data_IF_609219851777
#
_entry.id   IF_609219851777
#
_cell.length_a   1.000
_cell.length_b   1.000
_cell.length_c   1.000
_cell.angle_alpha   90.00
_cell.angle_beta   90.00
_cell.angle_gamma   90.00
#
_symmetry.space_group_name_H-M   'P 1'
#
loop_
_entity.id
_entity.type
_entity.pdbx_description
1 polymer ?
#
# COMPACT_ATOMS: atom_id res chain seq x y z
N UNK A 1 18.99 -33.65 -3.81
CA UNK A 1 17.98 -33.13 -2.80
C UNK A 1 17.99 -31.66 -3.78
N UNK A 2 16.83 -31.79 -4.55
CA UNK A 2 16.82 -30.02 -5.53
C UNK A 2 16.40 -29.44 -4.29
N UNK A 3 17.05 -27.71 -4.09
CA UNK A 3 16.77 -27.17 -3.66
C UNK A 3 15.90 -26.19 -4.44
N UNK A 4 14.64 -25.95 -3.95
CA UNK A 4 13.31 -25.12 -3.86
C UNK A 4 14.06 -23.92 -4.66
N UNK A 5 13.05 -23.22 -5.49
CA UNK A 5 13.49 -22.32 -6.09
C UNK A 5 13.31 -20.75 -5.04
N UNK A 6 13.90 -19.74 -5.08
CA UNK A 6 14.59 -18.63 -4.20
C UNK A 6 13.03 -18.08 -4.41
N UNK A 7 11.53 -18.76 -4.68
CA UNK A 7 10.55 -17.85 -5.05
C UNK A 7 9.49 -18.42 -4.11
N UNK A 8 9.69 -19.47 -3.99
CA UNK A 8 9.12 -20.35 -3.13
C UNK A 8 8.39 -19.57 -1.78
N UNK A 9 7.30 -19.96 -0.90
CA UNK A 9 6.64 -19.12 -0.28
C UNK A 9 7.15 -19.74 0.78
N UNK A 10 7.83 -19.51 2.35
CA UNK A 10 7.96 -20.00 3.52
C UNK A 10 6.61 -19.32 4.63
N UNK A 11 6.21 -20.15 5.01
CA UNK A 11 5.18 -19.73 6.56
C UNK A 11 5.89 -19.28 7.44
N UNK A 12 5.50 -17.93 6.99
CA UNK A 12 6.07 -16.59 8.32
C UNK A 12 5.19 -16.96 9.17
N UNK A 13 5.80 -17.30 11.09
CA UNK A 13 5.01 -17.23 11.98
C UNK A 13 3.80 -16.36 12.01
N UNK A 14 2.79 -16.22 12.06
CA UNK A 14 1.72 -15.00 12.38
C UNK A 14 2.18 -14.24 13.51
N UNK A 15 2.53 -13.13 13.85
CA UNK A 15 3.06 -12.56 15.04
C UNK A 15 1.88 -11.87 15.33
N UNK A 16 1.94 -11.38 16.59
CA UNK A 16 0.86 -11.08 17.61
C UNK A 16 0.68 -9.08 17.53
N UNK A 17 2.28 -8.53 16.85
CA UNK A 17 1.53 -7.62 15.61
C UNK A 17 0.89 -7.59 14.81
N UNK A 18 0.59 -8.18 14.03
CA UNK A 18 -0.30 -8.64 12.99
C UNK A 18 -2.01 -8.36 13.13
N UNK A 19 -2.45 -8.73 14.39
CA UNK A 19 -3.35 -8.53 14.84
C UNK A 19 -3.98 -6.90 15.01
N UNK A 20 -2.92 -6.16 15.39
CA UNK A 20 -2.70 -4.75 15.48
C UNK A 20 -2.96 -4.16 13.99
N UNK A 21 -2.64 -4.93 12.63
CA UNK A 21 -3.18 -4.21 11.48
C UNK A 21 -4.37 -4.14 11.25
N UNK A 22 -5.49 -4.96 12.05
CA UNK A 22 -6.40 -4.42 11.75
C UNK A 22 -6.71 -2.85 11.42
N UNK A 23 -6.22 -1.98 11.70
CA UNK A 23 -6.47 -0.59 11.04
C UNK A 23 -6.21 -0.56 9.72
N UNK A 24 -5.78 -1.40 8.91
CA UNK A 24 -5.21 -1.57 7.32
C UNK A 24 -6.75 -1.90 6.79
N UNK A 25 -7.58 -2.26 7.77
CA UNK A 25 -8.57 -2.90 6.95
C UNK A 25 -9.96 -1.58 6.84
N UNK A 26 -9.47 -0.06 7.00
CA UNK A 26 -10.44 0.67 7.04
C UNK A 26 -9.90 1.29 5.75
N UNK A 27 -11.39 1.67 5.23
CA UNK A 27 -11.63 2.33 3.83
C UNK A 27 -10.46 3.29 3.67
N UNK A 28 -9.68 3.72 2.40
CA UNK A 28 -9.39 4.94 1.98
C UNK A 28 -10.28 6.38 2.43
N UNK A 29 -11.63 6.11 1.92
CA UNK A 29 -12.50 6.94 1.82
C UNK A 29 -12.92 7.81 3.32
N UNK A 30 -13.25 6.74 4.14
CA UNK A 30 -13.31 6.58 5.49
C UNK A 30 -12.39 7.42 5.97
N UNK A 31 -11.32 7.12 5.93
CA UNK A 31 -10.44 7.84 6.39
C UNK A 31 -9.87 9.53 6.07
N UNK A 32 -10.12 9.42 4.84
CA UNK A 32 -10.27 10.80 4.15
C UNK A 32 -11.40 12.16 4.75
N UNK A 33 -12.37 11.40 5.39
CA UNK A 33 -13.64 12.05 5.78
C UNK A 33 -13.30 12.20 7.10
N UNK A 34 -12.57 11.48 8.00
CA UNK A 34 -12.57 11.13 9.04
C UNK A 34 -11.66 12.81 9.22
N UNK A 35 -10.87 13.01 8.29
CA UNK A 35 -9.39 13.96 8.48
C UNK A 35 -10.09 15.01 7.64
N UNK A 36 -10.78 15.18 7.04
CA UNK A 36 -11.91 16.48 6.42
C UNK A 36 -12.42 16.95 7.99
N UNK A 37 -13.35 16.03 8.54
CA UNK A 37 -13.91 16.33 9.46
C UNK A 37 -13.11 16.78 10.60
N UNK A 38 -11.97 16.71 11.23
CA UNK A 38 -11.01 16.96 11.99
C UNK A 38 -10.35 18.32 11.45
N UNK A 39 -10.23 18.41 10.38
CA UNK A 39 -9.47 19.60 9.25
C UNK A 39 -11.08 20.63 10.24
N UNK A 40 -12.05 20.93 9.73
CA UNK A 40 -13.23 21.74 9.99
C UNK A 40 -13.04 21.82 11.15
N UNK A 41 -13.52 20.65 11.90
CA UNK A 41 -13.64 20.94 13.44
C UNK A 41 -11.96 21.81 13.99
N UNK A 42 -10.62 21.56 13.66
CA UNK A 42 -9.57 22.67 14.38
C UNK A 42 -10.15 23.90 14.19
N UNK A 43 -11.13 23.80 12.30
CA UNK A 43 -10.41 25.45 12.03
C UNK A 43 -12.32 26.24 13.06
N UNK A 44 -12.97 25.54 13.14
CA UNK A 44 -14.11 26.23 13.28
C UNK A 44 -13.70 26.83 15.22
N UNK A 45 -12.85 25.54 15.71
CA UNK A 45 -12.52 25.79 17.42
C UNK A 45 -11.78 27.23 17.23
N UNK A 46 -10.52 27.11 16.01
CA UNK A 46 -9.78 28.15 16.48
C UNK A 46 -10.43 29.52 15.91
N UNK A 47 -11.65 29.61 15.26
CA UNK A 47 -12.07 30.80 14.62
C UNK A 47 -13.11 31.46 16.20
N UNK A 48 -13.24 30.44 17.06
CA UNK A 48 -14.20 30.66 18.06
C UNK A 48 -13.05 30.82 19.34
N UNK A 49 -12.20 30.24 18.93
CA UNK A 49 -10.96 30.64 20.07
C UNK A 49 -10.12 32.41 19.95
N UNK A 50 -10.18 32.59 18.68
CA UNK A 50 -10.01 33.86 18.16
C UNK A 50 -11.01 34.98 18.45
N UNK A 51 -12.27 34.33 17.94
CA UNK A 51 -13.40 35.51 18.41
C UNK A 51 -13.72 36.22 20.14
N UNK A 52 -13.43 34.76 21.27
CA UNK A 52 -13.96 34.35 22.61
C UNK A 52 -12.44 34.74 23.21
N UNK A 53 -11.43 34.68 22.90
CA UNK A 53 -10.08 35.19 23.72
C UNK A 53 -9.80 34.40 24.70
N UNK A 54 -10.72 33.22 25.06
CA UNK A 54 -10.11 32.17 26.28
C UNK A 54 -9.45 31.16 25.68
N UNK A 55 -8.60 30.52 26.31
CA UNK A 55 -7.16 30.17 26.46
C UNK A 55 -7.62 28.18 25.94
N UNK A 56 -8.94 27.74 26.74
CA UNK A 56 -9.13 26.72 26.54
C UNK A 56 -9.48 26.01 25.04
N UNK A 57 -9.99 27.45 23.70
CA UNK A 57 -10.22 27.12 23.17
C UNK A 57 -9.27 27.18 22.11
N UNK A 58 -7.94 27.75 22.39
CA UNK A 58 -6.87 27.63 22.10
C UNK A 58 -6.00 26.35 22.28
N UNK A 59 -6.24 26.12 23.51
CA UNK A 59 -5.77 24.58 23.26
C UNK A 59 -7.03 23.44 22.86
N UNK A 60 -8.08 23.41 23.07
CA UNK A 60 -8.93 22.22 21.74
C UNK A 60 -8.16 22.75 20.48
N UNK A 61 -8.33 23.92 19.69
CA UNK A 61 -7.99 24.27 18.27
C UNK A 61 -6.64 23.11 18.19
N UNK A 62 -5.52 23.60 19.30
CA UNK A 62 -4.20 22.63 18.82
C UNK A 62 -4.43 21.43 19.02
N UNK A 63 -5.27 20.74 19.66
CA UNK A 63 -5.31 19.08 19.87
C UNK A 63 -6.20 18.70 18.23
N UNK A 64 -7.41 19.30 18.03
CA UNK A 64 -7.98 19.01 16.87
C UNK A 64 -6.80 18.87 15.34
N UNK A 65 -5.92 20.11 15.62
CA UNK A 65 -5.31 20.52 14.73
C UNK A 65 -3.78 19.18 14.20
N UNK A 66 -3.72 18.96 15.88
CA UNK A 66 -2.54 17.67 15.35
C UNK A 66 -3.28 16.47 15.15
N UNK A 67 -4.39 16.55 15.23
CA UNK A 67 -5.15 15.21 15.08
C UNK A 67 -5.15 15.37 13.87
N UNK A 68 -5.77 16.44 13.00
CA UNK A 68 -5.71 16.54 11.42
C UNK A 68 -4.54 16.10 11.02
N UNK A 69 -3.27 16.79 11.52
CA UNK A 69 -2.31 16.51 10.78
C UNK A 69 -1.67 14.99 11.09
N UNK A 70 -2.05 14.48 12.04
CA UNK A 70 -1.69 12.87 12.37
C UNK A 70 -3.02 12.07 11.38
N UNK A 71 -3.98 11.96 11.05
CA UNK A 71 -4.69 11.54 9.95
C UNK A 71 -4.20 11.83 8.73
N UNK A 72 -3.85 13.14 8.09
CA UNK A 72 -3.58 13.56 6.69
C UNK A 72 -2.29 13.09 6.36
N UNK A 73 -1.29 12.84 7.46
CA UNK A 73 -0.13 12.31 7.43
C UNK A 73 -0.12 10.74 6.98
N UNK A 74 -0.99 10.01 8.12
CA UNK A 74 -1.04 8.78 7.72
C UNK A 74 -1.46 8.11 6.36
N UNK A 75 -2.68 9.36 5.90
CA UNK A 75 -3.08 8.98 4.51
C UNK A 75 -1.78 9.35 3.31
N UNK A 76 -1.39 10.26 3.41
CA UNK A 76 -0.08 10.53 2.49
C UNK A 76 1.04 9.60 2.84
N UNK A 77 1.04 8.88 3.92
CA UNK A 77 2.28 7.63 4.16
C UNK A 77 1.21 6.62 3.37
N UNK A 78 0.27 6.52 3.52
CA UNK A 78 -0.51 5.04 2.82
C UNK A 78 -0.50 5.36 1.11
N UNK A 79 -0.43 6.54 0.79
CA UNK A 79 -0.47 7.27 -0.82
C UNK A 79 0.62 6.52 -1.23
N UNK A 80 1.50 7.03 -0.91
CA UNK A 80 2.93 6.49 -0.80
C UNK A 80 3.25 4.96 -0.94
N UNK A 81 2.73 4.23 -0.22
CA UNK A 81 3.07 2.54 -0.06
C UNK A 81 2.38 2.10 -1.78
N UNK A 82 1.12 2.78 -2.72
CA UNK A 82 0.75 1.84 -3.56
C UNK A 82 -0.24 1.17 -3.01
N UNK A 83 -1.29 0.95 -3.75
CA UNK A 83 -2.75 -0.39 -3.98
C UNK A 83 -1.61 -1.63 -3.69
N UNK A 84 -1.25 -2.18 -2.82
CA UNK A 84 -0.70 -3.40 -3.07
C UNK A 84 -1.80 -4.29 -3.43
N UNK A 85 -2.08 -4.89 -4.20
CA UNK A 85 -3.29 -6.02 -4.68
C UNK A 85 -2.49 -7.32 -5.22
N UNK A 86 -3.17 -8.04 -4.06
CA UNK A 86 -3.09 -9.56 -4.84
C UNK A 86 -3.53 -9.96 -6.06
N UNK A 87 -2.29 -10.72 -6.61
CA UNK A 87 -2.43 -10.50 -8.19
C UNK A 87 -1.73 -12.21 -8.18
N UNK A 88 -2.04 -12.99 -9.18
CA UNK A 88 -1.56 -13.98 -9.95
C UNK A 88 -0.91 -13.89 -11.74
N UNK A 89 0.12 -14.61 -11.48
CA UNK A 89 0.80 -14.64 -12.73
C UNK A 89 -0.11 -15.81 -13.91
N UNK A 90 -0.60 -15.03 -15.07
CA UNK A 90 -1.63 -16.36 -15.63
C UNK A 90 -0.54 -16.77 -16.50
N UNK A 91 0.30 -16.31 -17.33
CA UNK A 91 0.95 -16.94 -18.53
C UNK A 91 2.16 -17.21 -18.12
N UNK A 92 2.32 -18.79 -18.63
CA UNK A 92 3.13 -19.79 -18.65
C UNK A 92 4.72 -18.64 -19.32
N UNK A 93 5.87 -18.77 -18.61
CA UNK A 93 7.23 -18.28 -18.98
C UNK A 93 7.12 -16.82 -18.99
N UNK A 94 6.48 -16.27 -17.65
CA UNK A 94 6.67 -14.76 -17.58
C UNK A 94 7.74 -14.44 -17.35
N UNK A 95 8.04 -13.21 -18.02
CA UNK A 95 9.79 -12.48 -17.94
C UNK A 95 9.56 -11.61 -16.80
N UNK A 96 10.63 -12.18 -15.70
CA UNK A 96 10.45 -10.99 -14.39
C UNK A 96 11.85 -10.34 -15.24
N UNK A 97 11.91 -8.76 -14.92
CA UNK A 97 12.85 -7.96 -15.44
C UNK A 97 13.09 -6.65 -14.43
N UNK A 98 14.53 -6.34 -14.67
CA UNK A 98 14.40 -5.28 -13.51
C UNK A 98 13.99 -4.07 -13.55
N UNK A 99 13.44 -3.30 -14.79
CA UNK A 99 12.53 -1.95 -15.08
C UNK A 99 11.87 -2.03 -16.04
N UNK A 100 10.83 -1.08 -15.89
CA UNK A 100 9.76 -1.12 -17.10
C UNK A 100 9.94 -0.82 -18.34
N UNK A 101 10.79 -2.02 -18.33
CA UNK A 101 10.91 -1.86 -20.58
C UNK A 101 11.14 -3.59 -20.84
N UNK A 102 11.01 -3.76 -22.15
CA UNK A 102 11.15 -4.87 -22.82
C UNK A 102 13.19 -5.26 -23.20
N UNK A 103 13.64 -3.81 -23.04
CA UNK A 103 15.32 -3.85 -23.31
C UNK A 103 15.72 -4.31 -21.41
N UNK A 104 15.27 -3.70 -20.34
CA UNK A 104 15.42 -3.91 -19.23
C UNK A 104 16.32 -5.62 -18.74
N UNK A 105 17.37 -5.28 -18.51
CA UNK A 105 17.73 -7.20 -18.19
C UNK A 105 16.84 -8.25 -16.95
N UNK A 106 16.66 -9.19 -17.07
CA UNK A 106 15.80 -10.29 -16.64
C UNK A 106 16.71 -9.77 -14.93
N UNK A 107 15.37 -9.86 -14.09
CA UNK A 107 15.93 -9.48 -12.61
C UNK A 107 15.80 -11.40 -12.11
N UNK A 108 15.31 -12.05 -13.03
CA UNK A 108 15.29 -13.74 -12.12
C UNK A 108 15.72 -14.63 -13.48
N UNK A 109 16.51 -15.65 -13.03
CA UNK A 109 16.87 -16.44 -13.99
C UNK A 109 16.15 -17.15 -14.99
N UNK A 110 15.73 -17.71 -14.08
CA UNK A 110 13.97 -18.40 -14.88
C UNK A 110 12.71 -17.39 -14.96
N UNK A 111 11.90 -17.68 -15.84
CA UNK A 111 10.71 -17.15 -15.25
C UNK A 111 9.80 -17.82 -14.38
N UNK A 112 8.73 -16.57 -14.85
CA UNK A 112 7.38 -16.78 -13.53
C UNK A 112 6.78 -18.19 -14.05
N UNK A 113 6.80 -19.07 -13.37
CA UNK A 113 5.44 -20.09 -14.19
C UNK A 113 3.61 -19.38 -13.68
N UNK A 114 3.32 -20.07 -14.60
CA UNK A 114 1.83 -19.56 -14.04
C UNK A 114 1.26 -20.22 -12.70
N UNK A 115 0.19 -19.52 -11.99
CA UNK A 115 -0.31 -19.86 -10.70
C UNK A 115 0.75 -19.16 -9.80
N UNK A 116 1.75 -18.55 -9.82
CA UNK A 116 2.65 -17.57 -8.86
C UNK A 116 1.81 -16.65 -8.50
N UNK A 117 1.52 -16.77 -6.94
CA UNK A 117 0.93 -15.50 -6.56
C UNK A 117 2.28 -14.29 -6.07
N UNK A 118 1.32 -13.21 -6.86
CA UNK A 118 2.27 -12.00 -6.54
C UNK A 118 1.35 -11.05 -5.77
N UNK A 119 2.13 -9.47 -5.01
CA UNK A 119 1.59 -8.72 -4.84
C UNK A 119 1.95 -7.22 -6.02
N UNK A 120 0.80 -7.04 -6.69
CA UNK A 120 0.97 -6.05 -7.58
C UNK A 120 1.51 -4.72 -6.96
N UNK A 121 1.96 -3.90 -7.22
CA UNK A 121 2.61 -3.03 -6.24
C UNK A 121 2.33 -1.32 -7.13
N UNK A 122 2.46 -1.22 -8.49
CA UNK A 122 2.19 -0.52 -9.41
C UNK A 122 1.84 -0.73 -10.46
N UNK A 123 0.82 -0.11 -11.14
CA UNK A 123 0.43 -0.38 -12.78
C UNK A 123 0.78 1.06 -13.62
N UNK A 124 1.73 0.97 -14.76
CA UNK A 124 2.19 1.04 -15.93
C UNK A 124 2.43 0.47 -17.33
N UNK A 125 1.48 0.59 -17.32
CA UNK A 125 0.73 -0.19 -18.94
C UNK A 125 1.75 0.45 -20.19
N UNK A 126 2.36 -0.58 -20.51
CA UNK A 126 2.25 -2.20 -20.57
C UNK A 126 3.17 -2.62 -19.07
N UNK A 127 3.65 -2.26 -18.37
CA UNK A 127 4.39 -3.03 -17.31
C UNK A 127 3.94 -2.83 -15.93
N UNK A 128 3.88 -3.49 -15.16
CA UNK A 128 3.50 -3.82 -14.22
C UNK A 128 4.53 -4.05 -12.99
N UNK A 129 4.56 -3.61 -11.72
CA UNK A 129 5.22 -3.74 -10.69
C UNK A 129 4.87 -4.80 -9.58
N UNK A 130 5.57 -5.89 -9.47
CA UNK A 130 5.16 -6.83 -8.89
C UNK A 130 6.17 -7.24 -7.18
N UNK A 131 5.26 -7.61 -6.39
CA UNK A 131 6.32 -8.34 -5.43
C UNK A 131 6.30 -9.55 -5.04
N UNK A 132 6.76 -10.71 -5.65
CA UNK A 132 7.00 -11.88 -5.26
C UNK A 132 7.05 -12.40 -3.42
N UNK A 133 6.77 -13.46 -3.20
CA UNK A 133 6.66 -14.08 -1.75
C UNK A 133 7.75 -13.64 -0.92
N UNK A 134 9.32 -13.71 -1.63
CA UNK A 134 10.41 -13.66 -1.11
C UNK A 134 10.54 -12.14 -0.72
N UNK A 135 9.76 -10.87 -1.06
CA UNK A 135 9.65 -9.81 -0.76
C UNK A 135 10.89 -9.36 -1.87
N UNK A 136 10.99 -9.74 -3.19
CA UNK A 136 11.80 -9.05 -4.07
C UNK A 136 10.54 -8.35 -5.20
N UNK A 137 11.04 -7.21 -5.80
CA UNK A 137 10.28 -6.44 -6.75
C UNK A 137 10.98 -7.07 -7.66
N UNK A 138 9.64 -7.08 -8.85
CA UNK A 138 10.47 -7.10 -10.26
C UNK A 138 9.12 -6.57 -11.24
N UNK A 139 9.95 -6.24 -11.68
CA UNK A 139 8.21 -5.68 -13.19
C UNK A 139 7.97 -6.45 -13.95
N UNK A 140 6.98 -7.18 -14.64
CA UNK A 140 6.46 -7.89 -15.69
C UNK A 140 5.60 -7.24 -16.57
N UNK A 141 5.08 -7.96 -17.65
CA UNK A 141 4.38 -7.53 -18.59
C UNK A 141 2.59 -7.64 -17.90
N UNK A 142 1.98 -6.19 -17.74
CA UNK A 142 0.72 -5.90 -17.27
C UNK A 142 -0.07 -7.23 -18.31
N UNK A 143 -0.10 -7.50 -19.54
CA UNK A 143 -0.68 -9.14 -20.00
C UNK A 143 -0.26 -10.45 -19.16
N UNK A 144 0.55 -10.41 -18.47
CA UNK A 144 1.00 -11.84 -17.65
C UNK A 144 0.02 -11.74 -16.28
N UNK A 145 -0.25 -10.92 -16.10
CA UNK A 145 -1.16 -10.76 -14.52
C UNK A 145 -2.17 -10.65 -14.54
N UNK A 146 -2.84 -11.08 -13.51
CA UNK A 146 -4.04 -11.03 -13.34
C UNK A 146 -4.36 -10.74 -11.49
N UNK A 147 -5.22 -9.51 -11.34
CA UNK A 147 -5.65 -9.19 -10.15
C UNK A 147 -6.29 -9.92 -9.86
N UNK A 148 -6.58 -10.58 -8.50
CA UNK A 148 -7.46 -11.30 -7.66
C UNK A 148 -8.13 -10.21 -6.81
N UNK A 149 -9.24 -10.54 -7.14
CA UNK A 149 -10.65 -9.81 -6.45
C UNK A 149 -11.17 -10.67 -5.10
N UNK A 150 -10.51 -9.81 -3.98
CA UNK A 150 -11.11 -10.37 -2.96
C UNK A 150 -12.84 -11.23 -2.70
N UNK A 151 -12.95 -12.44 -2.60
CA UNK A 151 -14.26 -13.10 -2.53
C UNK A 151 -15.29 -12.50 -1.37
#
# INVERSE_FOLDING_TARGET
RAQLPAWVPRPAPAGLLDALAFHRRISRSARALAGAGAFAIAGAMLALGLRTGHAAFRAGAAVAATAWLLLTGSLALDARRGDARPAVVTLDETLARAADSSLAPRALPEPLPAGTEVTLLEDRSPWVRVRLANGREVWVAASGVTPVEPL
#
